data_IF_307255402100
#
_entry.id   IF_307255402100
#
_cell.length_a   1.000
_cell.length_b   1.000
_cell.length_c   1.000
_cell.angle_alpha   90.00
_cell.angle_beta   90.00
_cell.angle_gamma   90.00
#
_symmetry.space_group_name_H-M   'P 1'
#
loop_
_entity.id
_entity.type
_entity.pdbx_description
1 polymer ?
#
# COMPACT_ATOMS: atom_id res chain seq x y z
N UNK A 1 26.04 -6.13 -0.44
CA UNK A 1 25.40 -6.72 0.66
C UNK A 1 24.03 -6.92 0.18
N UNK A 2 23.17 -8.37 0.30
CA UNK A 2 21.32 -8.55 -0.34
C UNK A 2 20.81 -7.67 0.70
N UNK A 3 20.08 -7.10 -0.45
CA UNK A 3 18.56 -6.41 0.29
C UNK A 3 17.39 -7.31 1.01
N UNK A 4 17.29 -7.86 2.33
CA UNK A 4 16.64 -9.03 2.74
C UNK A 4 14.93 -7.98 2.87
N UNK A 5 14.79 -7.02 3.18
CA UNK A 5 13.39 -6.49 3.55
C UNK A 5 13.39 -4.96 2.54
N UNK A 6 12.16 -4.51 2.56
CA UNK A 6 11.97 -3.14 2.50
C UNK A 6 12.07 -2.19 3.47
N UNK A 7 12.12 -2.49 4.78
CA UNK A 7 12.58 -1.38 5.68
C UNK A 7 13.52 -1.08 5.79
N UNK A 8 14.73 -1.79 5.34
CA UNK A 8 16.44 -1.35 5.31
C UNK A 8 16.87 -0.10 4.74
N UNK A 9 17.71 0.65 5.26
CA UNK A 9 18.47 1.69 4.51
C UNK A 9 19.36 1.10 3.38
N UNK A 10 19.41 1.76 2.62
CA UNK A 10 18.44 3.74 2.21
C UNK A 10 17.30 3.65 2.04
N UNK A 11 16.32 3.67 2.22
CA UNK A 11 14.73 4.22 2.08
C UNK A 11 14.63 4.61 0.46
N UNK A 12 14.29 4.07 -0.48
CA UNK A 12 13.48 4.62 -1.43
C UNK A 12 13.00 5.96 -1.53
N UNK A 13 13.29 6.83 -2.40
CA UNK A 13 12.49 8.51 -2.26
C UNK A 13 11.21 8.11 -2.60
N UNK A 14 10.53 6.99 -3.19
CA UNK A 14 9.13 7.05 -3.35
C UNK A 14 8.49 6.29 -2.15
N UNK A 15 9.35 5.20 -1.47
CA UNK A 15 8.80 5.07 -0.15
C UNK A 15 8.40 5.52 1.07
N UNK A 16 9.72 6.94 0.98
CA UNK A 16 9.51 8.18 1.58
C UNK A 16 8.26 8.93 1.53
N UNK A 17 7.97 9.75 0.03
CA UNK A 17 6.95 9.90 -0.27
C UNK A 17 5.54 9.39 0.35
N UNK A 18 5.66 8.42 -0.14
CA UNK A 18 4.22 7.67 0.20
C UNK A 18 4.08 7.72 1.57
N UNK A 19 4.70 7.47 2.03
CA UNK A 19 5.18 7.34 4.04
C UNK A 19 4.38 8.53 4.20
N UNK A 20 4.76 9.48 3.94
CA UNK A 20 4.79 11.14 4.07
C UNK A 20 3.10 11.36 4.13
N UNK A 21 2.78 11.18 2.79
CA UNK A 21 1.23 11.41 1.94
C UNK A 21 0.50 10.62 3.05
N UNK A 22 0.76 8.93 3.18
CA UNK A 22 -0.48 8.25 4.20
C UNK A 22 -0.83 9.41 5.26
N UNK A 23 0.80 9.74 6.28
CA UNK A 23 0.72 10.29 7.39
C UNK A 23 -0.54 11.92 7.30
N UNK A 24 0.11 12.68 6.27
CA UNK A 24 -0.48 13.86 5.82
C UNK A 24 -1.66 13.72 5.53
N UNK A 25 -2.49 12.65 5.25
CA UNK A 25 -4.30 12.42 4.94
C UNK A 25 -4.59 11.68 6.00
N UNK A 26 -3.78 10.82 6.65
CA UNK A 26 -4.84 10.33 8.19
C UNK A 26 -4.43 11.57 8.80
N UNK A 27 -3.52 12.44 9.17
CA UNK A 27 -3.77 13.90 9.97
C UNK A 27 -5.00 14.49 9.72
N UNK A 28 -4.70 14.83 8.42
CA UNK A 28 -5.80 15.54 7.93
C UNK A 28 -7.24 15.04 7.98
N UNK A 29 -7.40 13.77 7.39
CA UNK A 29 -9.17 13.36 8.12
C UNK A 29 -9.03 13.00 9.19
N UNK A 30 -8.54 12.97 10.52
CA UNK A 30 -9.04 12.62 12.03
C UNK A 30 -9.09 14.18 12.36
N UNK A 31 -8.27 15.14 11.96
CA UNK A 31 -8.83 16.94 12.20
C UNK A 31 -9.61 17.42 11.37
N UNK A 32 -9.95 17.22 10.04
CA UNK A 32 -10.65 18.07 9.06
C UNK A 32 -11.56 17.67 8.43
N UNK A 33 -11.46 15.82 8.50
CA UNK A 33 -12.86 15.03 7.66
C UNK A 33 -13.73 14.89 8.59
N UNK A 34 -13.58 13.73 9.48
CA UNK A 34 -14.71 13.00 10.25
C UNK A 34 -15.33 13.92 11.66
N UNK A 35 -14.52 14.91 11.96
CA UNK A 35 -15.95 15.92 12.78
C UNK A 35 -16.18 16.69 12.02
N UNK A 36 -16.42 16.73 10.42
CA UNK A 36 -17.15 17.99 9.95
C UNK A 36 -18.23 16.81 8.99
N UNK A 37 -18.39 15.86 9.39
CA UNK A 37 -19.19 15.15 8.43
C UNK A 37 -20.70 15.50 8.64
N UNK A 38 -20.67 15.67 9.89
CA UNK A 38 -22.35 16.47 10.44
C UNK A 38 -22.81 16.04 12.06
N UNK A 39 -23.35 14.96 11.59
CA UNK A 39 -23.73 14.13 13.39
C UNK A 39 -23.12 13.10 13.76
N UNK A 40 -22.98 13.17 15.07
CA UNK A 40 -22.09 12.29 16.02
C UNK A 40 -22.05 10.96 15.31
N UNK A 41 -22.86 10.41 15.07
CA UNK A 41 -22.90 9.02 14.30
C UNK A 41 -22.24 9.02 13.35
N UNK A 42 -21.98 9.47 12.28
CA UNK A 42 -21.42 9.78 11.18
C UNK A 42 -19.72 10.15 11.45
N UNK A 43 -19.29 10.95 12.23
CA UNK A 43 -17.94 11.19 12.92
C UNK A 43 -17.90 9.86 13.46
N UNK A 44 -18.56 9.05 14.11
CA UNK A 44 -17.94 7.86 14.94
C UNK A 44 -17.80 6.67 13.97
N UNK A 45 -18.67 6.54 13.00
CA UNK A 45 -18.75 5.76 11.84
C UNK A 45 -17.72 6.26 10.76
N UNK A 46 -17.02 7.35 10.38
CA UNK A 46 -16.33 7.63 9.41
C UNK A 46 -15.01 7.31 10.01
N UNK A 47 -14.84 7.52 11.33
CA UNK A 47 -13.69 7.42 11.94
C UNK A 47 -13.29 5.83 12.11
N UNK A 48 -13.98 5.25 12.69
CA UNK A 48 -13.73 3.38 12.72
C UNK A 48 -13.33 2.85 11.62
N UNK A 49 -14.66 3.16 10.40
CA UNK A 49 -14.37 2.54 8.66
C UNK A 49 -12.42 3.06 8.62
N UNK A 50 -12.48 4.63 8.61
CA UNK A 50 -11.25 4.82 8.25
C UNK A 50 -10.18 4.38 8.73
N UNK A 51 -10.40 4.32 10.26
CA UNK A 51 -8.88 3.35 11.49
C UNK A 51 -9.29 2.09 10.50
N UNK A 52 -9.92 1.45 10.74
CA UNK A 52 -9.85 0.02 9.91
C UNK A 52 -8.76 0.14 8.03
N UNK A 53 -9.42 0.73 7.67
CA UNK A 53 -8.74 0.99 6.46
C UNK A 53 -7.03 1.22 5.94
N UNK A 54 -6.90 2.17 7.42
CA UNK A 54 -5.72 2.71 7.28
C UNK A 54 -4.54 1.81 8.35
N UNK A 55 -5.43 1.13 8.97
CA UNK A 55 -4.76 -0.20 9.71
C UNK A 55 -4.20 -1.82 8.97
N UNK A 56 -5.24 -1.76 8.29
CA UNK A 56 -5.06 -3.09 7.13
C UNK A 56 -4.15 -2.50 6.18
N UNK A 57 -3.84 -1.01 6.12
CA UNK A 57 -2.81 -0.61 4.69
C UNK A 57 -1.83 -0.84 4.88
N UNK A 58 -1.66 -0.89 6.33
CA UNK A 58 -0.26 -0.11 7.23
C UNK A 58 0.14 -1.78 7.49
N UNK A 59 -0.96 -2.63 7.89
CA UNK A 59 -0.76 -4.43 8.06
C UNK A 59 -0.35 -4.73 6.78
N UNK A 60 -0.70 -4.80 5.49
CA UNK A 60 0.24 -4.58 4.35
C UNK A 60 0.93 -4.51 4.21
N UNK A 61 1.37 -3.29 4.36
CA UNK A 61 2.49 -2.56 4.05
C UNK A 61 3.77 -3.03 4.56
N UNK A 62 3.40 -3.23 5.48
CA UNK A 62 4.24 -4.20 6.79
C UNK A 62 4.63 -5.67 6.72
N UNK A 63 3.63 -6.47 6.01
CA UNK A 63 3.70 -7.88 5.72
C UNK A 63 4.69 -8.08 4.07
N UNK A 64 4.28 -7.19 3.10
CA UNK A 64 4.81 -7.65 1.97
C UNK A 64 6.46 -6.70 1.98
N UNK A 65 6.53 -5.93 2.91
CA UNK A 65 7.63 -5.28 3.15
C UNK A 65 8.58 -5.77 3.93
N UNK A 66 8.45 -6.47 4.76
CA UNK A 66 8.96 -7.55 5.61
C UNK A 66 9.48 -8.92 5.22
N UNK A 67 8.25 -9.53 4.02
CA UNK A 67 8.41 -11.03 3.26
C UNK A 67 9.56 -10.81 1.87
N UNK A 68 10.80 -12.04 2.76
CA UNK A 68 11.88 -12.25 2.51
C UNK A 68 11.30 -13.20 1.00
N UNK A 69 11.57 -11.95 0.03
CA UNK A 69 11.28 -12.75 -1.20
C UNK A 69 12.73 -12.87 -1.97
N UNK A 70 13.54 -13.35 -1.37
CA UNK A 70 14.50 -13.95 -1.70
C UNK A 70 14.91 -15.56 -2.00
N UNK A 71 15.28 -16.07 -2.93
CA UNK A 71 15.64 -17.74 -2.87
C UNK A 71 16.93 -17.91 -1.81
N UNK A 72 16.49 -18.02 -0.99
CA UNK A 72 18.09 -18.26 0.01
C UNK A 72 19.01 -19.13 -0.78
N UNK A 73 20.20 -18.76 -1.48
CA UNK A 73 21.50 -19.16 -1.24
C UNK A 73 22.61 -18.45 -0.87
N UNK A 74 22.99 -19.40 -0.12
CA UNK A 74 24.34 -18.70 0.25
C UNK A 74 24.77 -18.64 1.91
N UNK A 75 24.10 -18.90 2.42
CA UNK A 75 24.52 -18.59 4.12
C UNK A 75 23.72 -19.74 5.22
N UNK A 76 23.15 -20.41 4.74
CA UNK A 76 22.82 -22.14 5.27
C UNK A 76 23.66 -23.15 4.61
N UNK A 77 24.08 -23.99 5.79
CA UNK A 77 24.96 -25.38 4.88
C UNK A 77 24.49 -25.90 4.50
N UNK A 78 25.41 -26.56 3.39
CA UNK A 78 25.40 -27.84 2.52
C UNK A 78 24.31 -28.86 3.34
N UNK A 79 23.02 -29.18 3.86
CA UNK A 79 22.68 -30.51 4.53
C UNK A 79 21.72 -29.72 5.38
N UNK A 80 20.69 -29.13 4.98
CA UNK A 80 19.54 -29.32 5.84
C UNK A 80 17.93 -28.42 4.38
N UNK A 81 17.63 -29.77 3.67
CA UNK A 81 16.71 -29.51 3.06
C UNK A 81 15.28 -30.00 3.96
N UNK A 82 14.85 -28.91 4.34
CA UNK A 82 14.17 -29.33 5.67
C UNK A 82 12.31 -29.68 5.16
N UNK A 83 12.35 -31.19 4.81
CA UNK A 83 11.32 -31.98 4.21
C UNK A 83 10.17 -31.36 4.87
N UNK A 84 9.53 -30.49 4.54
CA UNK A 84 8.14 -30.16 3.70
C UNK A 84 7.88 -30.90 2.62
N UNK A 85 7.14 -31.83 2.87
CA UNK A 85 6.55 -33.12 1.74
C UNK A 85 6.64 -32.05 0.12
N UNK A 86 7.37 -32.95 -0.62
CA UNK A 86 6.94 -32.35 -1.61
C UNK A 86 6.62 -33.86 -2.09
N UNK A 87 5.48 -34.23 -2.02
CA UNK A 87 4.32 -34.72 -2.31
C UNK A 87 3.76 -34.56 -3.46
N UNK A 88 4.41 -35.04 -4.79
CA UNK A 88 3.62 -35.12 -6.36
C UNK A 88 3.09 -34.06 -6.95
N UNK A 89 3.82 -33.23 -7.88
CA UNK A 89 3.34 -33.29 -9.01
C UNK A 89 4.44 -33.53 -10.42
N UNK A 90 4.31 -34.29 -10.99
CA UNK A 90 5.35 -34.34 -12.22
C UNK A 90 5.42 -33.49 -13.05
N UNK A 91 7.31 -33.29 -12.84
CA UNK A 91 7.79 -32.33 -13.68
C UNK A 91 9.23 -31.82 -12.92
N UNK A 92 10.35 -32.19 -13.82
CA UNK A 92 11.92 -32.35 -13.55
C UNK A 92 11.60 -30.25 -13.40
N UNK A 93 11.29 -29.76 -12.04
CA UNK A 93 11.74 -28.42 -12.56
C UNK A 93 13.26 -28.69 -12.71
N UNK A 94 13.57 -27.75 -14.02
CA UNK A 94 15.03 -27.83 -14.43
C UNK A 94 15.54 -26.61 -13.38
N UNK A 95 16.22 -27.06 -12.09
CA UNK A 95 17.05 -25.65 -11.87
C UNK A 95 18.04 -24.86 -12.93
N UNK A 96 17.67 -23.20 -12.68
CA UNK A 96 18.69 -22.95 -13.96
C UNK A 96 19.91 -22.57 -12.36
N UNK A 97 21.22 -21.59 -13.13
CA UNK A 97 22.42 -21.24 -12.46
C UNK A 97 22.16 -19.53 -12.89
N UNK A 98 22.14 -18.69 -11.37
CA UNK A 98 22.44 -17.57 -11.62
C UNK A 98 23.80 -17.47 -10.83
N UNK A 99 24.59 -16.98 -12.25
CA UNK A 99 25.97 -16.69 -12.58
C UNK A 99 26.29 -15.19 -11.36
N UNK A 100 25.14 -14.40 -10.98
CA UNK A 100 25.56 -13.42 -10.03
C UNK A 100 25.68 -13.88 -8.46
N UNK A 101 24.65 -14.65 -8.48
CA UNK A 101 24.27 -15.39 -7.00
C UNK A 101 25.73 -16.56 -6.76
N UNK A 102 25.76 -17.17 -7.66
CA UNK A 102 26.46 -18.32 -7.64
C UNK A 102 25.94 -19.40 -7.42
N UNK A 103 24.53 -19.06 -7.78
CA UNK A 103 23.91 -20.38 -6.87
C UNK A 103 22.77 -20.82 -8.30
N UNK A 104 22.36 -21.91 -7.52
CA UNK A 104 20.98 -22.44 -8.69
C UNK A 104 20.05 -21.94 -8.21
N UNK A 105 18.88 -22.32 -8.63
CA UNK A 105 17.70 -21.10 -8.75
C UNK A 105 16.85 -22.05 -9.50
N UNK A 106 15.09 -21.74 -8.89
CA UNK A 106 13.92 -21.81 -9.80
C UNK A 106 14.17 -21.54 -10.94
N UNK A 107 13.67 -22.09 -12.03
CA UNK A 107 12.60 -22.11 -13.26
C UNK A 107 12.53 -20.57 -13.94
N UNK A 108 11.56 -19.99 -12.94
CA UNK A 108 10.73 -18.40 -12.95
C UNK A 108 11.18 -17.52 -11.70
N UNK A 109 12.93 -18.31 -11.78
CA UNK A 109 13.90 -17.16 -10.48
C UNK A 109 14.54 -15.89 -11.52
N UNK A 110 14.31 -14.67 -11.15
CA UNK A 110 14.92 -13.59 -11.61
C UNK A 110 15.84 -13.19 -10.66
N UNK A 111 17.07 -12.58 -10.76
CA UNK A 111 18.12 -11.39 -9.81
C UNK A 111 17.59 -10.00 -10.26
N UNK A 112 17.41 -9.62 -9.15
CA UNK A 112 16.88 -8.38 -8.93
C UNK A 112 18.26 -7.50 -8.17
N UNK A 113 18.83 -6.91 -8.95
CA UNK A 113 20.28 -6.13 -9.07
C UNK A 113 20.08 -5.23 -8.07
N UNK A 114 18.87 -4.68 -7.97
CA UNK A 114 18.67 -3.29 -6.59
C UNK A 114 18.46 -4.07 -5.12
N UNK A 115 18.06 -4.94 -5.02
CA UNK A 115 17.98 -5.95 -4.12
C UNK A 115 19.66 -6.69 -3.93
N UNK A 116 20.16 -7.14 -4.95
CA UNK A 116 21.76 -7.97 -4.88
C UNK A 116 21.08 -9.63 -4.21
N UNK A 117 19.92 -9.84 -5.49
CA UNK A 117 19.23 -11.10 -4.96
C UNK A 117 18.37 -11.61 -5.59
N UNK A 118 18.37 -13.15 -6.04
CA UNK A 118 17.57 -13.85 -6.65
C UNK A 118 16.44 -14.20 -5.61
N UNK A 119 14.84 -13.85 -7.18
CA UNK A 119 13.72 -14.12 -6.31
C UNK A 119 12.86 -14.64 -7.19
N UNK A 120 12.21 -15.64 -6.43
CA UNK A 120 11.32 -17.11 -7.13
C UNK A 120 10.18 -16.13 -7.30
N UNK A 121 9.31 -16.38 -8.84
CA UNK A 121 8.27 -16.02 -9.34
C UNK A 121 8.54 -14.25 -9.33
N UNK A 122 9.70 -14.01 -10.07
CA UNK A 122 9.81 -12.55 -10.03
C UNK A 122 9.16 -11.48 -10.68
N UNK A 123 8.49 -10.91 -10.24
CA UNK A 123 7.27 -9.75 -11.26
C UNK A 123 8.09 -8.48 -11.19
N UNK A 124 8.32 -7.43 -10.02
CA UNK A 124 9.16 -6.28 -10.20
C UNK A 124 9.41 -6.25 -8.57
N UNK A 125 10.76 -5.17 -9.10
CA UNK A 125 11.08 -4.39 -7.82
C UNK A 125 10.33 -3.01 -7.54
N UNK A 126 9.41 -3.41 -6.42
CA UNK A 126 8.59 -1.91 -5.91
C UNK A 126 9.51 -1.47 -5.66
N UNK A 127 9.92 -0.04 -5.76
CA UNK A 127 10.31 1.20 -5.38
C UNK A 127 9.23 1.79 -4.17
N UNK A 128 7.97 1.89 -4.12
CA UNK A 128 7.15 2.14 -3.25
C UNK A 128 7.28 1.00 -1.84
N UNK A 129 7.37 0.07 -1.93
CA UNK A 129 7.76 -1.16 -1.20
C UNK A 129 9.47 -0.78 -0.59
N UNK A 130 10.32 -0.47 -1.37
CA UNK A 130 11.34 -1.07 -1.57
C UNK A 130 11.79 -2.41 -1.47
N UNK A 131 11.30 -3.13 -1.77
CA UNK A 131 11.09 -4.71 -1.96
C UNK A 131 10.55 -5.58 -3.22
N UNK A 132 11.13 -6.83 -3.27
CA UNK A 132 10.69 -7.66 -4.59
C UNK A 132 9.11 -7.66 -4.42
N UNK A 133 8.78 -7.60 -5.56
CA UNK A 133 7.14 -8.72 -5.61
C UNK A 133 7.61 -9.55 -6.36
N UNK A 134 7.17 -10.93 -5.83
CA UNK A 134 7.72 -12.67 -6.55
C UNK A 134 6.42 -13.58 -5.48
N UNK A 135 6.71 -14.68 -6.19
CA UNK A 135 5.38 -15.47 -6.13
C UNK A 135 4.79 -15.38 -4.61
N UNK A 136 6.12 -15.58 -3.49
CA UNK A 136 5.48 -15.33 -2.26
C UNK A 136 4.73 -14.03 -2.03
N UNK A 137 5.09 -13.13 -1.51
CA UNK A 137 4.23 -11.93 -1.04
C UNK A 137 2.79 -11.29 -2.70
N UNK A 138 2.96 -12.09 -4.04
CA UNK A 138 2.23 -11.65 -4.76
C UNK A 138 0.60 -11.12 -4.46
N UNK A 139 0.57 -12.07 -3.70
CA UNK A 139 -1.45 -11.89 -3.42
C UNK A 139 -1.51 -11.17 -2.12
N UNK A 140 -0.41 -10.41 -1.33
CA UNK A 140 -0.35 -9.70 -0.77
C UNK A 140 -0.32 -8.43 -0.80
N UNK A 141 0.62 -8.16 -1.78
CA UNK A 141 0.82 -7.38 -2.87
C UNK A 141 -0.42 -6.57 -3.49
N UNK A 142 -1.46 -7.50 -4.17
CA UNK A 142 -2.48 -7.04 -4.53
C UNK A 142 -3.42 -6.73 -2.90
N UNK A 143 -3.44 -7.45 -2.39
CA UNK A 143 -4.39 -7.49 -1.19
C UNK A 143 -4.07 -5.56 -0.30
N UNK A 144 -3.11 -5.48 -0.60
CA UNK A 144 -2.30 -3.96 -0.19
C UNK A 144 -3.06 -3.01 -1.33
N UNK A 145 -2.90 -2.92 -2.80
CA UNK A 145 -3.23 -2.45 -3.52
C UNK A 145 -4.69 -2.01 -3.26
N UNK A 146 -5.57 -2.74 -2.90
CA UNK A 146 -6.89 -2.93 -2.83
C UNK A 146 -6.89 -2.51 -1.74
N UNK A 147 -6.53 -2.38 -0.34
CA UNK A 147 -7.15 -1.72 0.80
C UNK A 147 -6.24 -0.40 0.82
N UNK A 148 -5.05 0.23 -0.14
CA UNK A 148 -4.90 1.62 -0.45
C UNK A 148 -6.23 1.81 -0.91
N UNK A 149 -6.45 1.38 -2.54
CA UNK A 149 -7.70 1.88 -3.02
C UNK A 149 -8.89 2.31 -2.37
N UNK A 150 -9.28 1.19 -1.53
CA UNK A 150 -10.36 1.11 -0.58
C UNK A 150 -10.29 3.05 0.33
N UNK A 151 -9.24 3.11 0.76
CA UNK A 151 -8.72 4.22 1.60
C UNK A 151 -8.62 4.84 1.18
N UNK A 152 -8.38 5.23 -0.01
CA UNK A 152 -8.01 6.63 -1.31
C UNK A 152 -9.91 7.12 -1.12
N UNK A 153 -10.57 6.00 -1.98
CA UNK A 153 -11.80 6.04 -2.47
C UNK A 153 -12.99 6.62 -0.99
N UNK A 154 -12.68 6.32 -0.01
CA UNK A 154 -13.23 6.52 1.41
C UNK A 154 -13.16 7.77 1.57
N UNK A 155 -11.86 8.26 1.79
CA UNK A 155 -11.18 9.31 2.11
C UNK A 155 -12.07 10.55 1.06
N UNK A 156 -11.90 10.30 -0.25
CA UNK A 156 -12.54 11.05 -1.07
C UNK A 156 -13.94 11.35 -1.31
N UNK A 157 -14.63 10.24 -0.98
CA UNK A 157 -15.89 10.13 -0.82
C UNK A 157 -16.37 11.22 0.19
N UNK A 158 -15.82 10.82 1.69
CA UNK A 158 -15.54 11.73 2.55
C UNK A 158 -15.53 13.34 2.13
N UNK A 159 -14.37 13.60 1.86
CA UNK A 159 -14.32 15.01 1.41
C UNK A 159 -14.95 15.43 0.46
N UNK A 160 -15.60 15.27 -0.75
CA UNK A 160 -16.59 15.90 -1.31
C UNK A 160 -17.74 16.16 -0.83
N UNK A 161 -18.01 14.95 0.07
CA UNK A 161 -19.53 14.88 0.92
C UNK A 161 -19.39 16.22 2.03
N UNK A 162 -18.13 16.63 2.23
CA UNK A 162 -17.71 17.89 3.27
C UNK A 162 -17.87 19.13 2.46
N UNK A 163 -16.85 19.27 1.32
CA UNK A 163 -17.35 20.57 0.54
C UNK A 163 -18.36 20.30 0.01
N UNK A 164 -19.24 19.58 -0.01
CA UNK A 164 -20.87 19.43 -0.94
C UNK A 164 -21.58 20.63 0.17
N UNK A 165 -21.40 20.32 1.52
CA UNK A 165 -21.67 20.74 2.68
C UNK A 165 -21.23 22.12 3.00
N UNK A 166 -19.87 22.76 2.57
CA UNK A 166 -19.59 23.92 2.95
C UNK A 166 -20.12 25.16 2.18
N UNK A 167 -21.13 24.45 0.83
CA UNK A 167 -21.85 25.29 0.06
C UNK A 167 -23.24 25.16 0.23
N UNK A 168 -23.68 24.20 0.61
CA UNK A 168 -25.32 24.20 0.99
C UNK A 168 -25.41 24.54 2.04
N UNK A 169 -25.13 24.25 3.13
CA UNK A 169 -24.92 23.99 4.39
C UNK A 169 -24.16 24.95 5.55
N UNK A 170 -23.82 26.38 4.42
CA UNK A 170 -23.04 27.34 5.19
C UNK A 170 -22.71 27.47 6.59
N UNK A 171 -24.07 27.80 7.22
CA UNK A 171 -24.03 28.26 8.52
C UNK A 171 -23.72 27.04 9.25
N UNK A 172 -24.43 25.85 9.26
CA UNK A 172 -24.00 24.64 9.94
C UNK A 172 -22.67 24.27 10.27
N UNK A 173 -21.91 24.94 8.95
CA UNK A 173 -20.17 24.30 8.92
C UNK A 173 -19.84 25.58 9.09
N UNK A 174 -19.76 26.53 9.15
CA UNK A 174 -19.16 27.88 9.95
C UNK A 174 -19.59 27.78 11.54
N UNK A 175 -20.73 27.02 12.03
CA UNK A 175 -20.15 26.97 13.93
C UNK A 175 -19.59 26.01 14.07
N UNK A 176 -20.05 24.94 13.31
CA UNK A 176 -19.12 23.25 13.52
C UNK A 176 -17.64 23.79 13.44
N UNK A 177 -17.20 24.32 12.64
CA UNK A 177 -16.07 25.04 12.70
C UNK A 177 -15.48 26.34 13.61
N UNK A 178 -15.78 26.91 13.99
CA UNK A 178 -16.39 27.87 15.72
C UNK A 178 -15.77 27.09 16.54
N UNK A 179 -16.77 25.59 16.81
CA UNK A 179 -17.12 24.75 17.87
C UNK A 179 -15.90 23.81 17.78
N UNK A 180 -15.29 23.52 16.71
CA UNK A 180 -14.45 22.60 16.92
C UNK A 180 -12.81 22.90 16.79
N UNK A 181 -12.68 24.11 15.88
CA UNK A 181 -11.01 24.56 15.58
C UNK A 181 -11.04 26.44 16.62
N UNK A 182 -12.02 26.90 16.83
CA UNK A 182 -12.28 28.12 17.65
C UNK A 182 -12.43 29.26 16.48
N UNK A 183 -12.84 30.29 17.07
CA UNK A 183 -13.09 31.29 16.43
C UNK A 183 -11.79 32.13 15.07
N UNK A 184 -10.99 31.45 15.40
CA UNK A 184 -9.77 32.15 14.38
C UNK A 184 -9.90 31.19 13.26
N UNK A 185 -10.43 30.59 12.86
CA UNK A 185 -10.28 29.29 11.77
C UNK A 185 -12.09 30.00 11.27
N UNK A 186 -11.61 29.99 9.32
CA UNK A 186 -12.87 30.38 8.84
C UNK A 186 -13.12 29.58 7.86
N UNK A 187 -14.72 29.16 7.04
CA UNK A 187 -14.43 28.64 5.85
C UNK A 187 -13.63 28.34 4.93
N UNK A 188 -13.42 29.58 4.40
CA UNK A 188 -12.23 29.25 2.90
C UNK A 188 -11.07 28.61 3.37
N UNK A 189 -10.21 28.82 4.14
CA UNK A 189 -9.01 28.09 4.35
C UNK A 189 -9.37 26.30 5.17
N UNK A 190 -10.32 26.31 5.74
CA UNK A 190 -10.71 24.92 5.84
C UNK A 190 -11.41 24.13 4.78
N UNK A 191 -12.29 24.89 3.90
CA UNK A 191 -12.54 24.34 2.22
C UNK A 191 -11.29 23.86 1.91
N UNK A 192 -10.66 24.87 1.63
CA UNK A 192 -9.33 24.74 1.11
C UNK A 192 -8.57 23.73 1.49
N UNK A 193 -8.14 23.47 2.66
CA UNK A 193 -7.33 22.15 2.91
C UNK A 193 -8.34 20.56 2.94
N UNK A 194 -9.92 20.81 2.89
CA UNK A 194 -10.29 19.74 2.22
C UNK A 194 -9.73 19.31 0.98
N UNK A 195 -10.34 20.98 0.16
CA UNK A 195 -10.23 20.57 -1.53
C UNK A 195 -8.82 19.77 -1.76
N UNK A 196 -7.47 20.57 -1.30
CA UNK A 196 -6.41 19.97 -1.49
C UNK A 196 -6.02 18.59 -1.33
N UNK A 197 -6.63 17.94 0.10
CA UNK A 197 -6.42 16.49 0.72
C UNK A 197 -7.47 15.51 -0.43
N UNK A 198 -8.54 15.71 -0.87
CA UNK A 198 -9.63 15.33 -1.53
C UNK A 198 -8.94 15.31 -3.17
N UNK A 199 -7.89 16.61 -3.31
CA UNK A 199 -7.43 16.26 -4.39
C UNK A 199 -6.45 15.30 -4.58
N UNK A 200 -5.42 15.67 -3.65
CA UNK A 200 -4.26 14.54 -3.79
C UNK A 200 -4.77 12.90 -3.50
N UNK A 201 -5.85 12.93 -2.94
CA UNK A 201 -6.43 11.33 -2.66
C UNK A 201 -7.13 11.20 -4.09
N UNK A 202 -8.18 11.49 -5.15
CA UNK A 202 -8.39 11.49 -5.67
C UNK A 202 -7.07 11.37 -7.17
N UNK A 203 -6.36 11.98 -7.31
CA UNK A 203 -4.83 12.41 -8.39
C UNK A 203 -4.50 10.76 -7.34
N UNK A 204 -4.25 10.71 -6.66
CA UNK A 204 -3.38 9.14 -6.15
C UNK A 204 -4.56 7.62 -6.66
N UNK A 205 -5.50 7.92 -6.43
CA UNK A 205 -6.42 6.69 -6.99
C UNK A 205 -6.20 6.04 -8.56
N UNK A 206 -6.56 7.11 -9.34
CA UNK A 206 -6.16 6.83 -10.72
C UNK A 206 -4.72 5.99 -10.99
N UNK A 207 -3.81 6.56 -10.99
CA UNK A 207 -2.57 5.58 -11.34
C UNK A 207 -2.73 4.15 -10.42
N UNK A 208 -2.92 4.36 -9.23
CA UNK A 208 -3.36 2.94 -8.39
C UNK A 208 -4.46 1.83 -8.67
N UNK A 209 -5.34 2.38 -9.15
CA UNK A 209 -6.49 1.77 -9.89
C UNK A 209 -6.06 1.19 -11.24
N UNK A 210 -5.10 2.19 -12.00
CA UNK A 210 -4.80 1.05 -13.00
C UNK A 210 -4.18 -0.14 -13.44
N UNK A 211 -3.43 0.57 -11.92
CA UNK A 211 -2.10 -1.12 -11.93
C UNK A 211 -2.81 -2.12 -11.19
N UNK A 212 -3.76 -1.30 -10.32
CA UNK A 212 -4.91 -3.21 -9.84
C UNK A 212 -5.59 -3.53 -10.89
N UNK A 213 -5.97 -2.75 -11.73
CA UNK A 213 -7.01 -3.76 -12.99
C UNK A 213 -5.71 -4.29 -14.13
N UNK A 214 -4.50 -3.80 -14.01
CA UNK A 214 -3.58 -4.38 -14.86
C UNK A 214 -3.37 -6.14 -14.09
N UNK A 215 -3.08 -5.91 -12.76
CA UNK A 215 -2.86 -6.95 -12.01
C UNK A 215 -3.90 -8.19 -12.06
N UNK A 216 -5.05 -7.61 -11.65
CA UNK A 216 -6.37 -8.21 -11.48
C UNK A 216 -6.85 -8.94 -13.18
N UNK A 217 -6.24 -8.74 -14.33
CA UNK A 217 -6.07 -9.23 -15.58
C UNK A 217 -4.90 -9.95 -15.50
N UNK A 218 -3.95 -9.78 -15.61
CA UNK A 218 -2.27 -10.91 -15.24
C UNK A 218 -3.14 -11.81 -14.75
N UNK A 219 -3.81 -11.94 -13.28
CA UNK A 219 -4.21 -12.99 -12.57
C UNK A 219 -4.99 -14.49 -13.30
N UNK A 220 -5.70 -13.26 -14.15
CA UNK A 220 -6.54 -14.00 -15.11
C UNK A 220 -6.52 -14.68 -15.90
N UNK A 221 -5.47 -13.91 -16.85
CA UNK A 221 -4.58 -14.83 -17.69
C UNK A 221 -3.82 -15.41 -17.64
N UNK A 222 -3.35 -15.54 -16.33
CA UNK A 222 -2.11 -16.64 -16.23
C UNK A 222 -2.43 -17.99 -14.99
N UNK A 223 -4.16 -17.64 -14.67
CA UNK A 223 -5.10 -18.73 -14.48
C UNK A 223 -5.81 -19.56 -15.54
N UNK A 224 -5.63 -19.33 -16.62
CA UNK A 224 -6.26 -20.04 -17.49
C UNK A 224 -4.79 -20.85 -18.50
#
# INVERSE_FOLDING_TARGET
MARRHGWQLPAHSFQVVAITVFFLLSVAFYAFFAPFWGKEIYEYTATGIYSFLALSMSAYTSHVGTELTGTLSATEEPGKFDGINLEEENGEEEALFCTLCNAEVRKFSKHCRSCDKCVDGFDHHCRWLNNCVGRKNYISFVCLMAASLAWLVFECAVGISILVRCFVDRKATENAIVDRLGDGFSRPPFATVVALCTAVSLLATVPLGELFFFHIILIRKVGR
#
